data_IF_704176053494
#
_entry.id   IF_704176053494
#
_cell.length_a   1.000
_cell.length_b   1.000
_cell.length_c   1.000
_cell.angle_alpha   90.00
_cell.angle_beta   90.00
_cell.angle_gamma   90.00
#
_symmetry.space_group_name_H-M   'P 1'
#
loop_
_entity.id
_entity.type
_entity.pdbx_description
1 polymer ?
#
# COMPACT_ATOMS: atom_id res chain seq x y z
N UNK A 1 -1.31 2.27 -15.37
CA UNK A 1 -3.31 1.91 -15.71
C UNK A 1 -3.66 2.03 -13.93
N UNK A 2 -4.32 3.59 -13.89
CA UNK A 2 -5.18 3.77 -12.77
C UNK A 2 -6.33 3.50 -12.52
N UNK A 3 -6.22 1.83 -11.83
CA UNK A 3 -7.87 1.60 -10.89
C UNK A 3 -8.61 2.96 -10.04
N UNK A 4 -8.77 3.65 -10.38
CA UNK A 4 -9.65 4.42 -9.46
C UNK A 4 -11.00 3.71 -8.83
N UNK A 5 -11.39 3.92 -7.29
CA UNK A 5 -12.76 2.94 -7.20
C UNK A 5 -13.99 3.81 -8.01
N UNK A 6 -15.12 3.15 -7.68
CA UNK A 6 -15.95 3.64 -8.16
C UNK A 6 -16.88 4.58 -7.16
N UNK A 7 -16.79 5.97 -7.00
CA UNK A 7 -16.87 7.34 -6.16
C UNK A 7 -18.37 6.97 -5.66
N UNK A 8 -18.25 6.84 -4.34
CA UNK A 8 -19.16 6.72 -2.56
C UNK A 8 -19.09 5.45 -2.28
N UNK A 9 -18.28 4.07 -2.61
CA UNK A 9 -18.92 2.53 -2.57
C UNK A 9 -18.15 2.18 -2.07
N UNK A 10 -16.44 3.02 -1.33
CA UNK A 10 -14.97 2.30 -0.33
C UNK A 10 -15.19 3.36 1.11
N UNK A 11 -15.81 4.53 0.99
CA UNK A 11 -15.29 5.70 1.57
C UNK A 11 -15.09 5.01 2.89
N UNK A 12 -15.83 4.72 3.67
CA UNK A 12 -15.91 3.90 5.00
C UNK A 12 -14.45 3.15 5.24
N UNK A 13 -14.35 2.14 4.48
CA UNK A 13 -12.84 1.11 4.43
C UNK A 13 -11.41 2.27 4.20
N UNK A 14 -11.63 3.09 2.80
CA UNK A 14 -10.31 4.20 2.68
C UNK A 14 -10.61 4.85 4.82
N UNK A 15 -11.01 5.56 4.87
CA UNK A 15 -11.46 6.27 5.70
C UNK A 15 -10.70 5.59 7.37
N UNK A 16 -11.17 4.23 7.25
CA UNK A 16 -10.78 3.43 8.49
C UNK A 16 -9.29 2.88 8.16
N UNK A 17 -8.52 2.96 7.26
CA UNK A 17 -6.95 2.48 6.75
C UNK A 17 -6.52 3.81 6.82
N UNK A 18 -6.99 4.90 6.97
CA UNK A 18 -6.26 5.94 7.01
C UNK A 18 -5.90 6.66 8.39
N UNK A 19 -7.16 6.41 9.31
CA UNK A 19 -6.93 6.51 10.46
C UNK A 19 -6.38 5.18 11.35
N UNK A 20 -6.49 4.15 10.87
CA UNK A 20 -5.13 3.29 11.61
C UNK A 20 -3.81 3.46 10.72
N UNK A 21 -3.94 4.31 9.81
CA UNK A 21 -1.82 4.72 9.34
C UNK A 21 -2.13 5.74 10.21
N UNK A 22 -2.24 6.59 10.42
CA UNK A 22 -2.04 7.66 11.60
C UNK A 22 -2.43 7.34 12.85
N UNK A 23 -2.42 6.00 13.70
CA UNK A 23 -2.69 6.11 14.88
C UNK A 23 -1.13 5.99 15.07
N UNK A 24 -0.83 6.60 16.27
CA UNK A 24 0.46 7.24 17.15
C UNK A 24 0.23 6.66 18.25
N UNK A 25 -0.50 5.58 18.74
CA UNK A 25 -0.68 4.30 19.88
C UNK A 25 0.52 3.65 19.79
N UNK A 26 1.49 3.35 20.87
CA UNK A 26 2.20 2.38 20.23
C UNK A 26 1.63 1.22 20.56
N UNK A 27 0.52 0.68 20.84
CA UNK A 27 -0.33 -0.40 21.11
C UNK A 27 -1.02 -0.56 20.01
N UNK A 28 -1.29 0.24 18.99
CA UNK A 28 -1.53 0.05 17.84
C UNK A 28 -1.29 -0.73 16.68
N UNK A 29 -2.09 -1.95 16.41
CA UNK A 29 -1.23 -2.81 15.09
C UNK A 29 -0.81 -2.17 14.07
N UNK A 30 0.40 -2.69 13.62
CA UNK A 30 1.29 -2.37 12.90
C UNK A 30 1.30 -2.95 11.31
N UNK A 31 0.29 -4.02 11.17
CA UNK A 31 0.37 -4.62 10.12
C UNK A 31 -1.12 -4.71 9.98
N UNK A 32 -1.67 -4.24 8.89
CA UNK A 32 -3.53 -4.29 8.69
C UNK A 32 -3.86 -5.28 7.24
N UNK A 33 -4.65 -6.10 7.59
CA UNK A 33 -4.85 -7.71 6.44
C UNK A 33 -5.79 -7.02 5.76
N UNK A 34 -5.73 -6.58 4.70
CA UNK A 34 -6.95 -6.54 3.62
C UNK A 34 -7.76 -8.35 2.81
N UNK A 35 -8.71 -8.35 3.66
CA UNK A 35 -9.32 -9.63 3.23
C UNK A 35 -10.63 -9.32 2.12
N UNK A 36 -11.05 -10.59 1.75
CA UNK A 36 -12.35 -10.57 0.48
C UNK A 36 -12.54 -10.99 -0.46
N UNK A 37 -13.51 -11.28 -1.19
CA UNK A 37 -14.03 -12.40 -2.21
C UNK A 37 -13.09 -11.44 -3.29
N UNK A 38 -12.46 -12.70 -4.07
CA UNK A 38 -11.70 -12.28 -5.31
C UNK A 38 -12.62 -11.00 -6.57
N UNK A 39 -11.76 -10.19 -7.24
CA UNK A 39 -12.90 -9.35 -7.79
C UNK A 39 -13.24 -8.02 -7.35
N UNK A 40 -13.22 -8.01 -6.16
CA UNK A 40 -14.04 -6.67 -5.39
C UNK A 40 -13.19 -5.82 -4.91
N UNK A 41 -11.84 -6.00 -6.04
CA UNK A 41 -11.69 -4.45 -5.94
C UNK A 41 -9.94 -4.07 -4.70
N UNK A 42 -9.74 -5.20 -4.01
CA UNK A 42 -8.58 -5.22 -2.62
C UNK A 42 -7.53 -4.28 -3.34
N UNK A 43 -7.21 -4.71 -4.68
CA UNK A 43 -5.86 -4.11 -5.26
C UNK A 43 -6.03 -2.17 -5.26
N UNK A 44 -7.52 -2.07 -5.49
CA UNK A 44 -7.64 -0.57 -5.76
C UNK A 44 -7.48 0.06 -4.51
N UNK A 45 -8.15 -0.48 -3.74
CA UNK A 45 -8.39 0.43 -2.28
C UNK A 45 -6.84 0.40 -2.22
N UNK A 46 -5.79 -0.53 -1.92
CA UNK A 46 -4.64 -0.72 -1.87
C UNK A 46 -3.57 0.43 -2.51
N UNK A 47 -4.20 0.50 -3.97
CA UNK A 47 -3.69 1.72 -4.85
C UNK A 47 -4.33 3.32 -4.01
N UNK A 48 -5.49 3.16 -3.82
CA UNK A 48 -6.21 4.15 -3.13
C UNK A 48 -5.26 4.96 -1.74
N UNK A 49 -4.86 4.18 -0.94
CA UNK A 49 -4.33 4.43 0.43
C UNK A 49 -2.77 4.93 -0.32
N UNK A 50 -2.19 4.17 -1.00
CA UNK A 50 -0.58 4.66 -1.60
C UNK A 50 -0.55 5.84 -2.08
N UNK A 51 -1.41 6.12 -2.71
CA UNK A 51 -1.36 7.41 -3.49
C UNK A 51 -2.17 8.44 -2.86
N UNK A 52 -2.90 8.25 -1.27
CA UNK A 52 -3.22 9.35 -0.15
C UNK A 52 -1.41 9.54 0.49
N UNK A 53 -1.43 7.96 0.55
CA UNK A 53 -0.39 8.56 1.69
C UNK A 53 0.74 8.88 1.06
N UNK A 54 1.24 8.81 -0.65
CA UNK A 54 2.46 9.95 -1.15
C UNK A 54 1.99 11.08 -1.24
N UNK A 55 0.84 11.55 -1.28
CA UNK A 55 0.35 12.84 -1.29
C UNK A 55 0.31 13.89 -0.34
N UNK A 56 0.46 12.45 1.09
CA UNK A 56 1.04 13.25 2.58
C UNK A 56 2.65 13.10 2.74
N UNK A 57 3.66 12.53 1.94
CA UNK A 57 4.86 12.09 2.20
C UNK A 57 4.82 11.27 3.42
N UNK A 58 3.72 10.43 3.36
CA UNK A 58 3.92 9.14 4.41
C UNK A 58 4.14 7.42 4.00
N UNK A 59 3.93 7.78 2.67
CA UNK A 59 4.77 6.28 1.39
C UNK A 59 5.86 6.22 1.27
N UNK A 60 6.54 5.32 2.72
CA UNK A 60 8.05 4.64 2.33
C UNK A 60 8.15 3.95 0.83
N UNK A 61 7.40 2.74 1.02
CA UNK A 61 7.23 1.64 -0.88
C UNK A 61 6.00 1.42 -0.57
N UNK A 62 5.76 1.01 -2.26
CA UNK A 62 4.75 0.28 -2.50
C UNK A 62 4.74 -0.59 -3.39
N UNK A 63 4.79 -2.43 -3.05
CA UNK A 63 5.16 -3.26 -3.76
C UNK A 63 3.60 -3.96 -4.46
N UNK A 64 3.67 -4.82 -5.67
CA UNK A 64 2.40 -5.20 -6.21
C UNK A 64 3.19 -6.67 -6.96
N UNK A 65 2.54 -7.47 -6.62
CA UNK A 65 2.74 -8.89 -7.78
C UNK A 65 1.52 -9.80 -7.78
N UNK A 66 1.44 -10.48 -8.92
CA UNK A 66 0.41 -11.67 -9.23
C UNK A 66 0.82 -12.43 -9.62
N UNK A 67 -0.17 -13.83 -8.85
CA UNK A 67 -0.24 -14.88 -9.46
C UNK A 67 -0.26 -15.37 -10.87
N UNK A 68 -0.84 -14.89 -11.88
CA UNK A 68 -0.74 -14.90 -13.23
C UNK A 68 0.80 -13.99 -13.84
N UNK A 69 1.62 -13.71 -12.83
CA UNK A 69 2.26 -12.77 -13.77
C UNK A 69 3.79 -13.58 -12.77
N UNK A 70 4.02 -14.61 -12.97
CA UNK A 70 5.13 -15.07 -12.33
C UNK A 70 6.30 -15.44 -13.01
N UNK A 71 5.96 -15.37 -14.13
CA UNK A 71 7.31 -15.04 -15.31
C UNK A 71 8.34 -13.98 -14.60
N UNK A 72 7.74 -12.69 -13.97
CA UNK A 72 8.75 -11.78 -13.74
C UNK A 72 9.31 -11.74 -12.38
N UNK A 73 8.95 -12.98 -11.83
CA UNK A 73 9.22 -13.49 -10.35
C UNK A 73 9.53 -12.36 -9.32
N UNK A 74 8.66 -11.19 -9.47
CA UNK A 74 8.47 -9.94 -8.57
C UNK A 74 8.63 -10.32 -6.86
N UNK A 75 7.81 -11.45 -6.58
CA UNK A 75 7.40 -11.96 -5.34
C UNK A 75 9.41 -11.88 -4.24
N UNK A 76 9.79 -12.55 -5.20
CA UNK A 76 11.65 -12.58 -4.91
C UNK A 76 12.15 -11.16 -4.48
N UNK A 77 12.01 -10.22 -5.07
CA UNK A 77 12.68 -8.51 -4.86
C UNK A 77 11.76 -7.68 -3.61
N UNK A 78 10.81 -8.43 -3.37
CA UNK A 78 10.12 -7.28 -2.24
C UNK A 78 11.00 -6.66 -0.84
N UNK A 79 11.54 -7.99 -0.62
CA UNK A 79 12.57 -6.77 0.38
C UNK A 79 13.42 -5.60 0.02
N UNK A 80 14.08 -6.11 -1.26
CA UNK A 80 15.26 -5.24 -1.71
C UNK A 80 14.55 -4.39 -2.40
N UNK A 81 12.94 -3.92 -2.78
CA UNK A 81 12.75 -3.22 -3.08
C UNK A 81 11.65 -1.88 -2.22
N UNK A 82 11.48 -2.68 -1.00
CA UNK A 82 11.05 -1.65 0.53
C UNK A 82 12.79 -1.47 0.48
N UNK A 83 13.52 -2.14 1.09
CA UNK A 83 14.71 -1.50 1.24
C UNK A 83 15.65 -0.41 0.59
N UNK A 84 15.67 -0.54 -0.97
CA UNK A 84 16.15 0.73 -1.92
C UNK A 84 14.81 1.57 -1.47
N UNK A 85 13.89 1.56 -1.56
CA UNK A 85 12.84 2.94 -1.72
C UNK A 85 12.92 3.42 -0.32
N UNK A 86 13.34 3.06 0.59
CA UNK A 86 13.68 3.78 1.82
C UNK A 86 14.41 4.31 2.05
N UNK A 87 15.56 3.56 1.20
CA UNK A 87 17.21 4.34 1.37
C UNK A 87 17.00 5.82 0.71
N UNK A 88 15.94 5.79 -0.22
CA UNK A 88 16.17 6.79 -1.47
C UNK A 88 14.95 8.25 -0.55
N UNK A 89 14.77 7.26 0.48
CA UNK A 89 14.21 8.40 1.74
C UNK A 89 15.09 8.92 2.73
N UNK A 90 16.24 8.52 3.06
CA UNK A 90 17.30 8.88 3.79
C UNK A 90 18.25 9.84 3.45
N UNK A 91 18.41 11.11 3.54
CA UNK A 91 19.26 11.93 3.27
C UNK A 91 21.17 11.74 3.13
N UNK A 92 21.63 10.60 4.40
CA UNK A 92 22.67 10.21 4.61
C UNK A 92 22.88 8.78 3.28
N UNK A 93 21.95 8.91 2.39
CA UNK A 93 22.40 7.99 1.56
C UNK A 93 22.10 8.57 0.18
N UNK A 94 22.09 9.64 -0.14
CA UNK A 94 22.88 10.77 -1.32
C UNK A 94 24.43 10.93 -1.12
#
# INVERSE_FOLDING_TARGET
MTKKCLDGTRSEILEEITNWITDCDDKAPRILWLHGQAGRGKSAIAHMIALWAQGLGLLGSCFCFARDRQVEKREGKILTTIAHDLADHDPAFW
#
